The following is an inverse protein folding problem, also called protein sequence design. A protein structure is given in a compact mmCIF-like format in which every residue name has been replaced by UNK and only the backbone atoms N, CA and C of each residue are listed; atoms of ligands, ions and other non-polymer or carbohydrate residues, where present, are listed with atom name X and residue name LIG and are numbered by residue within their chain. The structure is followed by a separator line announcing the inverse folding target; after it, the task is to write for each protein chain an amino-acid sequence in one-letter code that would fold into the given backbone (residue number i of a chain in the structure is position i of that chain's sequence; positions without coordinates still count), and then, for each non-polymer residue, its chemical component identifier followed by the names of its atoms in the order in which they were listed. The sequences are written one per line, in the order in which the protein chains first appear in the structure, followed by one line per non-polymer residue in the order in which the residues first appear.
data_IF_645040760600
#
_entry.id   IF_645040760600
#
_cell.length_a   1.000
_cell.length_b   1.000
_cell.length_c   1.000
_cell.angle_alpha   90.00
_cell.angle_beta   90.00
_cell.angle_gamma   90.00
#
_symmetry.space_group_name_H-M   'P 1'
#
loop_
_entity.id
_entity.type
_entity.pdbx_description
1 polymer ?
#
# COMPACT_ATOMS: atom_id res chain seq x y z
N UNK A 1 -19.99 1.44 -17.09
CA UNK A 1 -20.50 0.81 -15.71
C UNK A 1 -19.51 1.27 -14.62
N UNK A 2 -19.71 2.10 -13.36
CA UNK A 2 -18.98 2.14 -12.56
C UNK A 2 -18.35 1.10 -11.62
N UNK A 3 -17.05 1.51 -11.49
CA UNK A 3 -16.58 0.17 -10.51
C UNK A 3 -15.79 0.81 -9.37
N UNK A 4 -15.54 -0.36 -8.52
CA UNK A 4 -14.93 0.01 -6.87
C UNK A 4 -13.11 0.13 -7.40
N UNK A 5 -12.72 1.19 -7.42
CA UNK A 5 -11.27 1.61 -6.98
C UNK A 5 -10.74 1.27 -6.11
N UNK A 6 -10.38 0.21 -5.44
CA UNK A 6 -9.14 0.58 -4.24
C UNK A 6 -7.61 0.88 -4.57
N UNK A 7 -7.36 1.94 -3.60
CA UNK A 7 -5.87 2.12 -3.86
C UNK A 7 -5.03 2.11 -2.42
N UNK A 8 -3.70 1.68 -2.39
CA UNK A 8 -3.11 1.55 -1.61
C UNK A 8 -3.05 3.36 -1.37
N UNK A 9 -1.89 3.72 -0.40
CA UNK A 9 -1.64 4.78 -0.06
C UNK A 9 -0.07 5.52 -0.33
N UNK A 10 0.62 4.69 0.73
CA UNK A 10 2.25 4.78 0.36
C UNK A 10 2.71 4.20 -0.62
N UNK A 11 3.76 4.63 -1.36
CA UNK A 11 3.64 3.99 -3.21
C UNK A 11 3.29 4.61 -3.98
N UNK A 12 1.91 4.97 -3.78
CA UNK A 12 0.96 4.93 -5.04
C UNK A 12 0.25 6.38 -5.06
N UNK A 13 -0.43 6.77 -4.18
CA UNK A 13 -0.96 8.44 -4.29
C UNK A 13 0.05 9.60 -3.15
N UNK A 14 0.88 8.29 -2.61
CA UNK A 14 1.75 9.82 -1.48
C UNK A 14 2.83 8.91 -0.92
N UNK A 15 3.86 10.30 -0.56
CA UNK A 15 4.84 9.76 -0.14
C UNK A 15 4.44 10.69 1.67
N UNK A 16 4.78 9.34 2.68
CA UNK A 16 4.69 9.58 3.99
C UNK A 16 5.72 10.67 4.93
N UNK A 17 5.19 10.78 6.17
CA UNK A 17 6.45 11.20 7.06
C UNK A 17 7.69 10.63 7.21
N UNK A 18 7.26 9.48 7.52
CA UNK A 18 7.57 8.45 8.16
C UNK A 18 9.11 8.06 8.08
N UNK A 19 10.12 8.15 6.98
CA UNK A 19 10.94 7.99 6.44
C UNK A 19 11.99 8.99 6.50
N UNK A 20 11.30 10.15 6.45
CA UNK A 20 12.24 11.77 6.71
C UNK A 20 11.88 12.22 7.85
N UNK A 21 11.15 12.26 9.04
CA UNK A 21 10.64 12.91 10.11
C UNK A 21 10.64 11.86 11.13
N UNK A 22 9.66 10.68 10.87
CA UNK A 22 9.21 10.28 12.24
C UNK A 22 10.01 9.00 12.96
N UNK A 23 10.44 8.27 11.90
CA UNK A 23 11.61 7.48 12.21
C UNK A 23 12.86 8.17 12.84
N UNK A 24 13.55 9.17 12.21
CA UNK A 24 14.69 9.88 12.33
C UNK A 24 14.42 10.51 13.83
N UNK A 25 13.27 11.41 14.20
CA UNK A 25 13.01 11.29 15.56
C UNK A 25 13.30 10.27 16.58
N UNK A 26 12.17 9.00 16.01
CA UNK A 26 12.01 7.80 17.44
C UNK A 26 12.98 7.21 17.41
N UNK A 27 13.71 7.24 16.52
CA UNK A 27 15.18 6.19 16.56
C UNK A 27 16.76 7.20 17.62
N UNK A 28 16.38 8.37 17.03
CA UNK A 28 17.51 9.24 17.91
C UNK A 28 16.87 9.21 19.40
N UNK A 29 15.82 9.13 20.19
CA UNK A 29 14.79 9.57 21.27
C UNK A 29 15.35 7.74 22.18
N UNK A 30 15.11 6.66 21.04
CA UNK A 30 15.24 5.07 21.62
C UNK A 30 16.58 5.18 21.57
N UNK A 31 17.10 5.55 21.01
CA UNK A 31 18.95 4.86 21.16
C UNK A 31 20.09 5.73 21.79
N UNK A 32 19.44 7.11 22.33
CA UNK A 32 20.54 7.83 23.15
C UNK A 32 20.84 7.00 24.13
N UNK A 33 20.18 6.64 25.35
CA UNK A 33 20.53 5.67 26.22
C UNK A 33 21.81 4.80 26.02
N UNK A 34 21.62 4.68 25.08
CA UNK A 34 22.54 3.15 24.81
C UNK A 34 23.66 3.32 23.62
N UNK A 35 23.14 4.53 23.00
CA UNK A 35 24.52 4.88 22.19
C UNK A 35 24.03 4.19 20.69
N UNK A 36 22.63 4.04 20.42
CA UNK A 36 22.47 3.30 19.26
C UNK A 36 22.22 4.01 18.42
N UNK A 37 22.63 3.69 17.00
CA UNK A 37 22.73 4.44 15.59
C UNK A 37 21.31 4.05 14.84
N UNK A 38 20.53 5.16 14.35
CA UNK A 38 19.45 5.28 13.74
C UNK A 38 19.05 4.08 12.54
N UNK A 39 19.91 3.33 12.37
CA UNK A 39 20.21 1.66 11.68
C UNK A 39 19.99 0.93 12.63
N UNK A 40 20.42 0.87 13.79
CA UNK A 40 20.31 -0.60 14.67
C UNK A 40 19.06 -0.11 15.24
N UNK A 41 18.55 0.99 15.64
CA UNK A 41 17.38 0.98 16.57
C UNK A 41 15.93 0.47 15.03
N UNK A 42 15.72 1.19 14.06
CA UNK A 42 15.12 0.63 12.77
C UNK A 42 14.61 -0.94 12.70
N UNK A 43 16.67 -1.42 13.08
CA UNK A 43 16.30 -3.26 12.65
C UNK A 43 15.91 -3.65 13.86
N UNK A 44 15.50 -3.25 14.86
CA UNK A 44 14.61 -3.59 15.92
C UNK A 44 13.54 -3.32 16.05
N UNK A 45 12.76 -2.32 15.51
CA UNK A 45 11.58 -1.99 14.75
C UNK A 45 11.06 -2.97 13.91
N UNK A 46 12.68 -3.14 12.69
CA UNK A 46 11.54 -3.89 11.84
C UNK A 46 11.83 -5.38 12.10
N UNK A 47 12.66 -5.71 13.01
CA UNK A 47 12.44 -7.23 13.88
C UNK A 47 10.84 -7.78 13.94
N UNK A 48 10.49 -6.35 14.91
CA UNK A 48 9.40 -6.47 15.88
C UNK A 48 8.03 -6.62 14.59
N UNK A 49 7.84 -5.93 13.44
CA UNK A 49 7.34 -6.19 12.30
C UNK A 49 7.10 -7.40 11.94
N UNK A 50 8.53 -8.03 11.60
CA UNK A 50 8.34 -9.49 11.45
C UNK A 50 7.89 -10.63 12.00
N UNK A 51 8.24 -10.60 13.49
CA UNK A 51 7.82 -11.21 14.58
C UNK A 51 6.54 -11.15 14.27
N UNK A 52 5.71 -10.32 14.25
CA UNK A 52 4.41 -10.31 14.13
C UNK A 52 3.56 -10.81 12.62
N UNK A 53 4.23 -10.60 11.81
CA UNK A 53 3.66 -11.11 10.49
C UNK A 53 4.31 -12.32 10.37
N UNK A 54 4.86 -13.01 10.52
CA UNK A 54 5.11 -14.80 10.93
C UNK A 54 4.22 -15.25 11.71
N UNK A 55 3.41 -13.94 12.67
CA UNK A 55 2.62 -14.85 13.57
C UNK A 55 0.92 -14.60 12.66
N UNK A 56 1.00 -14.22 11.79
CA UNK A 56 0.39 -13.73 10.65
C UNK A 56 -1.13 -13.26 11.95
N UNK A 57 -0.27 -11.97 12.24
CA UNK A 57 -0.36 -10.91 12.98
C UNK A 57 -0.73 -9.58 12.52
N UNK A 58 -1.40 -9.64 11.13
CA UNK A 58 -0.86 -8.39 9.87
C UNK A 58 -1.51 -7.26 10.39
N UNK A 59 -2.46 -7.29 11.03
CA UNK A 59 -3.06 -5.89 11.91
C UNK A 59 -2.08 -5.06 13.03
N UNK A 60 -1.63 -6.12 13.98
CA UNK A 60 -0.18 -5.44 14.82
C UNK A 60 0.87 -5.07 14.45
N UNK A 61 1.17 -6.10 13.23
CA UNK A 61 2.35 -5.47 12.10
C UNK A 61 2.74 -4.10 11.71
N UNK A 62 1.31 -3.33 11.95
CA UNK A 62 1.27 -2.19 11.38
C UNK A 62 0.88 -1.02 12.76
N UNK A 63 0.49 -1.18 13.75
CA UNK A 63 0.34 -0.26 14.80
C UNK A 63 1.62 0.26 15.18
N UNK A 64 1.99 1.08 14.73
CA UNK A 64 3.52 1.83 14.77
C UNK A 64 3.78 2.39 16.52
N UNK A 65 2.41 2.78 16.81
CA UNK A 65 2.69 2.70 18.01
C UNK A 65 2.94 1.90 19.13
N UNK A 66 2.26 0.93 19.25
CA UNK A 66 2.52 -0.08 20.02
C UNK A 66 3.81 -1.13 19.62
N UNK A 67 4.10 -1.09 18.29
CA UNK A 67 5.83 -1.38 17.44
C UNK A 67 6.69 -0.60 18.66
N UNK A 68 7.17 0.81 18.45
CA UNK A 68 7.59 1.60 18.75
C UNK A 68 7.74 1.22 20.51
N UNK A 69 6.36 1.50 21.05
CA UNK A 69 6.87 1.12 22.39
C UNK A 69 7.42 0.10 23.26
N UNK A 70 6.51 -1.28 22.65
CA UNK A 70 7.58 -3.00 22.45
C UNK A 70 8.89 -2.46 22.19
N UNK A 71 9.72 -1.79 21.47
CA UNK A 71 10.63 -1.87 21.08
C UNK A 71 11.56 -0.94 22.17
N UNK A 72 10.86 0.15 22.88
CA UNK A 72 10.96 1.32 23.68
C UNK A 72 11.45 0.51 25.05
N UNK A 73 10.55 -0.08 25.34
CA UNK A 73 10.47 -1.00 26.22
C UNK A 73 11.88 -2.19 26.39
N UNK A 74 11.99 -2.77 25.81
CA UNK A 74 12.89 -3.27 25.21
C UNK A 74 14.31 -2.83 25.65
N UNK A 75 14.23 -1.58 25.37
CA UNK A 75 15.77 -0.29 25.41
C UNK A 75 15.95 0.00 26.89
N UNK A 76 14.58 -0.09 27.53
CA UNK A 76 14.28 0.44 28.99
C UNK A 76 14.35 2.01 28.85
N UNK A 77 13.37 2.16 27.38
CA UNK A 77 12.91 3.91 27.62
C UNK A 77 11.63 3.90 28.55
N UNK A 78 12.08 4.60 29.29
CA UNK A 78 11.03 5.23 30.10
C UNK A 78 10.19 6.05 30.16
N UNK A 79 10.17 6.81 29.18
CA UNK A 79 9.13 7.94 28.34
C UNK A 79 7.86 7.38 27.17
N UNK A 80 6.72 7.52 27.04
CA UNK A 80 5.62 7.63 25.49
C UNK A 80 6.54 8.44 24.33
N UNK A 81 6.12 7.44 23.29
CA UNK A 81 6.19 7.73 21.96
C UNK A 81 5.37 8.69 21.36
N UNK A 82 4.53 9.35 21.14
CA UNK A 82 3.07 9.32 20.12
C UNK A 82 3.09 9.51 18.90
N UNK A 83 3.45 8.08 18.09
CA UNK A 83 3.72 8.30 16.67
C UNK A 83 2.82 8.75 15.84
N UNK A 84 1.42 8.83 16.36
CA UNK A 84 0.77 9.68 15.28
C UNK A 84 0.71 11.19 15.72
N UNK A 85 0.97 11.58 16.77
CA UNK A 85 1.55 12.96 16.80
C UNK A 85 2.68 13.39 15.87
N UNK A 86 3.50 12.71 16.04
CA UNK A 86 4.89 13.25 15.09
C UNK A 86 4.13 13.11 13.79
N UNK A 87 3.26 12.36 13.81
CA UNK A 87 3.08 12.32 11.72
C UNK A 87 2.15 13.54 11.80
N UNK A 88 1.34 13.85 12.55
CA UNK A 88 0.17 15.35 12.64
C UNK A 88 1.05 16.35 12.25
N UNK A 89 2.85 16.34 13.68
CA UNK A 89 3.50 17.50 13.34
C UNK A 89 4.51 17.33 12.59
N UNK A 90 4.23 16.36 11.76
CA UNK A 90 5.43 16.54 10.28
C UNK A 90 4.31 16.53 8.84
N UNK A 91 3.24 16.47 8.48
CA UNK A 91 2.80 16.56 7.37
C UNK A 91 3.03 18.58 7.05
N UNK A 92 4.44 18.35 6.75
CA UNK A 92 4.47 19.71 5.65
C UNK A 92 4.91 19.23 4.73
N UNK A 93 5.21 20.21 3.69
CA UNK A 93 5.54 20.21 2.02
C UNK A 93 6.85 19.67 2.15
N UNK A 94 7.79 19.57 3.02
CA UNK A 94 9.26 19.08 3.15
C UNK A 94 9.25 17.34 3.58
N UNK A 95 8.03 16.93 3.58
CA UNK A 95 7.98 15.79 4.50
C UNK A 95 7.22 14.77 4.03
N UNK A 96 5.55 15.37 2.72
CA UNK A 96 4.87 15.04 2.39
C UNK A 96 4.38 15.34 1.02
N UNK A 97 3.83 14.94 0.08
CA UNK A 97 3.93 15.05 -1.29
C UNK A 97 2.72 14.11 -2.03
N UNK A 98 1.93 14.28 -2.70
CA UNK A 98 1.39 13.19 -3.84
C UNK A 98 2.25 12.84 -5.02
N UNK A 99 2.16 12.17 -5.31
CA UNK A 99 3.18 11.59 -6.59
C UNK A 99 2.62 12.25 -7.70
N UNK A 100 3.38 12.74 -8.83
CA UNK A 100 2.86 13.15 -10.07
C UNK A 100 1.65 12.60 -10.86
N UNK A 101 0.66 13.37 -10.94
CA UNK A 101 -0.57 13.03 -12.10
C UNK A 101 -1.90 12.60 -10.97
N UNK A 102 -1.04 12.28 -9.79
CA UNK A 102 -2.33 11.41 -8.75
C UNK A 102 -3.84 12.79 -9.25
N UNK A 103 -3.49 14.00 -8.16
CA UNK A 103 -4.62 14.55 -8.54
C UNK A 103 -5.51 14.65 -10.15
N UNK A 104 -4.97 14.62 -11.05
CA UNK A 104 -5.85 14.46 -12.09
C UNK A 104 -6.82 13.47 -12.67
N UNK A 105 -5.50 11.98 -12.37
CA UNK A 105 -6.21 10.95 -12.57
C UNK A 105 -7.17 10.18 -11.19
N UNK A 106 -7.25 11.01 -10.37
CA UNK A 106 -8.36 10.61 -9.23
C UNK A 106 -9.41 11.77 -9.79
N UNK A 107 -9.26 12.65 -10.05
CA UNK A 107 -10.61 13.64 -10.79
C UNK A 107 -11.19 13.20 -12.12
N UNK A 108 -10.45 12.45 -13.08
CA UNK A 108 -10.71 12.14 -14.52
C UNK A 108 -11.36 10.38 -13.79
N UNK A 109 -10.90 9.98 -12.75
CA UNK A 109 -11.48 8.69 -12.56
C UNK A 109 -13.36 8.69 -12.14
N UNK A 110 -12.95 9.79 -10.88
CA UNK A 110 -14.40 10.32 -9.81
C UNK A 110 -15.75 10.49 -11.10
N UNK A 111 -14.91 11.61 -11.86
CA UNK A 111 -15.53 11.84 -13.00
C UNK A 111 -16.64 11.24 -13.84
N UNK A 112 -16.22 10.16 -14.46
CA UNK A 112 -15.87 8.84 -15.25
C UNK A 112 -17.06 8.12 -14.30
N UNK A 113 -17.58 8.57 -13.01
CA UNK A 113 -18.59 7.59 -11.90
C UNK A 113 -17.96 6.67 -11.21
N UNK A 114 -16.48 6.23 -11.33
CA UNK A 114 -15.88 5.52 -10.65
C UNK A 114 -16.00 5.90 -8.99
N UNK A 115 -16.28 4.91 -8.37
CA UNK A 115 -15.60 4.84 -6.52
C UNK A 115 -14.46 4.80 -6.19
N UNK A 116 -13.70 5.41 -5.74
CA UNK A 116 -12.53 5.77 -5.32
C UNK A 116 -12.43 5.11 -4.04
N UNK A 117 -11.77 4.62 -3.21
CA UNK A 117 -11.69 4.43 -2.06
C UNK A 117 -10.29 4.22 -1.51
N UNK A 118 -9.60 4.21 -0.52
CA UNK A 118 -8.26 4.08 0.37
C UNK A 118 -8.55 2.49 0.90
N UNK A 119 -7.60 2.00 0.58
CA UNK A 119 -7.32 0.50 1.41
C UNK A 119 -6.05 0.02 1.94
N UNK A 120 -5.25 0.63 2.78
CA UNK A 120 -4.36 0.56 3.48
C UNK A 120 -4.04 0.02 4.41
N UNK A 121 -2.60 -0.86 4.87
CA UNK A 121 -2.53 -1.51 6.20
C UNK A 121 -2.17 -0.33 7.39
N UNK A 122 -1.78 0.77 6.88
CA UNK A 122 -1.61 2.47 7.85
C UNK A 122 -2.69 2.33 8.32
N UNK A 123 -2.81 2.54 9.81
CA UNK A 123 -3.71 2.89 10.27
C UNK A 123 -3.85 4.11 10.02
N UNK A 124 -5.01 4.77 10.61
CA UNK A 124 -6.16 5.78 9.80
C UNK A 124 -5.70 6.74 10.99
N UNK A 125 -4.90 7.05 12.37
CA UNK A 125 -4.45 7.80 13.25
C UNK A 125 -2.65 8.10 12.30
N UNK A 126 -2.66 7.46 11.57
CA UNK A 126 -1.14 8.02 10.66
C UNK A 126 -1.63 8.51 9.42
N UNK A 127 -2.84 8.13 8.22
CA UNK A 127 -2.58 7.99 6.79
C UNK A 127 -3.94 9.04 7.04
N UNK A 128 -4.80 10.10 7.80
CA UNK A 128 -5.87 10.44 7.51
C UNK A 128 -5.36 12.01 7.38
N UNK A 129 -4.68 12.56 8.68
CA UNK A 129 -3.69 13.84 8.27
C UNK A 129 -2.82 13.95 7.25
N UNK A 130 -1.89 12.81 7.00
CA UNK A 130 -1.30 13.16 5.19
C UNK A 130 -2.32 13.04 4.07
N UNK A 131 -3.18 12.27 4.27
CA UNK A 131 -4.74 12.48 3.21
C UNK A 131 -5.19 14.29 3.08
N UNK A 132 -5.40 14.31 4.42
CA UNK A 132 -6.08 16.30 4.43
C UNK A 132 -4.75 16.73 3.91
N UNK A 133 -3.71 17.01 4.23
CA UNK A 133 -2.49 17.75 4.34
C UNK A 133 -1.94 17.82 2.73
N UNK A 134 -2.97 16.60 2.13
CA UNK A 134 -2.51 17.06 0.31
C UNK A 134 -3.55 16.86 0.13
N UNK A 135 -4.90 17.35 0.72
CA UNK A 135 -6.13 17.34 -0.21
C UNK A 135 -6.57 16.15 -0.99
N UNK A 136 -6.29 15.12 -0.84
CA UNK A 136 -6.37 13.96 -1.39
C UNK A 136 -8.22 12.83 -0.68
N UNK A 137 -8.54 13.78 0.63
CA UNK A 137 -9.98 13.45 0.85
C UNK A 137 -10.79 13.44 0.04
N UNK A 138 -11.07 14.51 -0.56
CA UNK A 138 -12.37 15.03 -1.67
C UNK A 138 -12.16 13.98 -2.86
N UNK A 139 -10.98 13.24 -3.24
CA UNK A 139 -11.37 12.03 -3.88
C UNK A 139 -12.28 10.74 -3.75
N UNK A 140 -11.83 10.51 -2.20
CA UNK A 140 -12.24 9.50 -1.65
C UNK A 140 -13.46 9.14 -1.32
N UNK A 141 -14.40 8.15 -1.42
CA UNK A 141 -15.79 7.82 -1.15
C UNK A 141 -15.46 6.89 0.18
N UNK A 142 -14.70 6.52 0.66
CA UNK A 142 -14.09 5.80 1.97
C UNK A 142 -12.50 5.22 2.36
N UNK A 143 -12.54 5.04 3.58
CA UNK A 143 -10.66 5.01 3.86
C UNK A 143 -11.29 3.67 4.61
N UNK A 144 -10.81 2.60 4.30
CA UNK A 144 -10.74 1.17 4.83
C UNK A 144 -8.98 1.03 5.56
N UNK A 145 -8.68 0.59 7.15
CA UNK A 145 -7.58 0.57 7.49
C UNK A 145 -7.84 -0.87 8.70
N UNK A 146 -6.52 -1.30 9.00
CA UNK A 146 -6.67 -2.61 9.67
C UNK A 146 -7.67 -2.12 11.05
N UNK A 147 -7.42 -1.03 11.63
CA UNK A 147 -7.90 -0.95 13.24
C UNK A 147 -9.50 -0.93 12.75
N UNK A 148 -10.07 -0.91 11.98
CA UNK A 148 -11.03 -0.30 11.72
C UNK A 148 -11.71 -1.78 10.93
N UNK A 149 -11.57 -2.94 10.18
CA UNK A 149 -12.19 -3.76 9.67
C UNK A 149 -11.61 -5.11 10.88
N UNK A 150 -10.33 -4.83 10.97
CA UNK A 150 -9.76 -6.47 11.80
C UNK A 150 -9.05 -6.98 11.19
N UNK A 151 -9.05 -6.69 9.97
CA UNK A 151 -8.42 -7.79 8.79
C UNK A 151 -7.37 -6.59 8.46
N UNK A 152 -5.82 -6.81 7.83
CA UNK A 152 -4.82 -5.94 6.88
C UNK A 152 -4.46 -6.93 5.58
N UNK A 153 -3.82 -6.01 4.44
CA UNK A 153 -3.76 -6.52 3.58
C UNK A 153 -2.21 -8.02 3.42
N UNK A 154 -2.09 -9.28 3.61
CA UNK A 154 -2.87 -9.67 2.21
C UNK A 154 -4.16 -10.41 2.38
N UNK A 155 -4.79 -10.23 3.52
CA UNK A 155 -6.13 -10.72 4.06
C UNK A 155 -6.86 -10.39 3.06
N UNK A 156 -7.63 -11.50 2.33
CA UNK A 156 -8.16 -11.23 1.18
C UNK A 156 -10.42 -10.99 2.07
N UNK A 157 -10.28 -10.83 2.61
CA UNK A 157 -11.19 -10.02 4.23
C UNK A 157 -11.40 -8.75 4.08
N UNK A 158 -10.21 -8.67 4.32
CA UNK A 158 -9.69 -6.83 4.32
C UNK A 158 -10.41 -5.91 2.83
N UNK A 159 -10.11 -6.75 1.89
CA UNK A 159 -10.99 -6.37 0.24
C UNK A 159 -12.21 -6.59 0.38
N UNK A 160 -12.49 -7.52 0.62
CA UNK A 160 -14.14 -8.02 0.85
C UNK A 160 -14.50 -7.31 1.47
N UNK A 161 -13.96 -6.81 2.43
CA UNK A 161 -14.82 -5.45 3.20
C UNK A 161 -15.53 -4.40 2.72
N UNK A 162 -14.40 -3.95 1.72
CA UNK A 162 -14.76 -2.82 0.88
C UNK A 162 -15.49 -2.95 -0.55
N UNK A 163 -15.49 -4.25 -0.68
CA UNK A 163 -16.41 -4.50 -2.53
C UNK A 163 -17.70 -4.59 -1.62
N UNK A 164 -18.22 -5.50 -0.34
CA UNK A 164 -19.28 -5.66 0.13
C UNK A 164 -20.43 -4.79 0.05
N UNK A 165 -19.47 -2.98 0.29
CA UNK A 165 -20.38 -1.66 0.42
C UNK A 165 -20.94 -0.74 -0.83
N UNK A 166 -19.93 -1.64 -1.67
CA UNK A 166 -20.34 -0.83 -3.08
C UNK A 166 -20.94 -1.38 -4.23
N UNK A 167 -20.61 -3.00 -3.95
CA UNK A 167 -20.98 -3.47 -5.34
C UNK A 167 -20.81 -3.41 -6.41
N UNK A 168 -19.65 -2.91 -7.01
CA UNK A 168 -19.19 -2.72 -8.14
C UNK A 168 -18.31 -3.80 -8.73
N UNK A 169 -17.81 -4.13 -10.02
CA UNK A 169 -16.95 -4.58 -10.22
C UNK A 169 -15.39 -4.06 -9.78
N UNK A 170 -14.63 -4.75 -9.24
CA UNK A 170 -13.53 -4.32 -8.29
C UNK A 170 -12.16 -4.33 -8.34
N UNK A 171 -11.69 -3.81 -8.84
CA UNK A 171 -10.02 -3.00 -9.23
C UNK A 171 -8.99 -2.94 -7.72
N UNK A 172 -7.79 -3.46 -7.51
CA UNK A 172 -7.16 -3.04 -6.75
C UNK A 172 -5.98 -2.59 -6.84
N UNK A 173 -5.58 -1.23 -6.69
CA UNK A 173 -4.52 -0.72 -6.97
C UNK A 173 -3.34 -0.48 -6.27
N UNK A 174 -1.97 -1.12 -6.24
CA UNK A 174 -1.14 -0.89 -5.40
C UNK A 174 0.38 -0.98 -5.64
N UNK A 175 1.21 -1.23 -4.72
CA UNK A 175 2.90 -1.39 -4.99
C UNK A 175 3.59 -2.37 -4.64
N UNK A 176 2.61 -3.62 -3.58
CA UNK A 176 3.80 -4.14 -2.46
C UNK A 176 2.58 -5.60 -3.93
N UNK A 177 3.96 -6.39 -4.13
CA UNK A 177 3.05 -7.38 -4.96
C UNK A 177 2.17 -8.28 -4.06
N UNK A 178 2.83 -8.67 -2.55
CA UNK A 178 2.75 -9.97 -1.72
C UNK A 178 0.95 -9.20 -1.18
N UNK A 179 0.99 -7.99 -1.13
CA UNK A 179 -0.03 -7.20 0.24
C UNK A 179 -1.22 -7.02 -1.06
N UNK A 180 -0.73 -6.32 -2.06
CA UNK A 180 -1.89 -5.69 -2.89
C UNK A 180 -2.21 -6.47 -4.35
N UNK A 181 -1.43 -7.54 -4.74
CA UNK A 181 -1.47 -8.31 -6.18
C UNK A 181 -1.53 -10.01 -5.44
N UNK A 182 -0.73 -10.15 -4.90
CA UNK A 182 -1.42 -11.36 -4.41
C UNK A 182 -2.59 -11.12 -3.20
N UNK A 183 -2.77 -10.68 -2.63
CA UNK A 183 -3.73 -10.32 -1.54
C UNK A 183 -5.27 -10.17 -1.85
N UNK A 184 -5.13 -9.21 -2.77
CA UNK A 184 -6.57 -8.42 -3.72
C UNK A 184 -6.83 -9.78 -4.56
N UNK A 185 -5.77 -10.82 -5.36
CA UNK A 185 -6.74 -11.54 -5.87
C UNK A 185 -7.01 -12.71 -5.43
N UNK A 186 -7.21 -13.21 -3.89
CA UNK A 186 -7.67 -14.16 -3.83
C UNK A 186 -9.01 -13.49 -2.93
N UNK A 187 -9.29 -12.08 -3.43
CA UNK A 187 -10.97 -11.75 -2.93
C UNK A 187 -11.73 -11.80 -4.42
N UNK A 188 -11.04 -12.14 -5.35
CA UNK A 188 -11.48 -11.78 -6.77
C UNK A 188 -11.41 -10.50 -7.36
N UNK A 189 -11.01 -9.57 -6.82
CA UNK A 189 -10.49 -8.26 -7.92
C UNK A 189 -9.46 -8.18 -8.53
N UNK A 190 -9.51 -7.38 -9.58
CA UNK A 190 -8.31 -7.33 -10.76
C UNK A 190 -7.41 -6.56 -10.57
N UNK A 191 -6.48 -6.89 -9.88
CA UNK A 191 -5.05 -6.68 -9.40
C UNK A 191 -4.31 -5.51 -10.28
N UNK A 192 -3.92 -4.20 -10.18
CA UNK A 192 -3.14 -3.29 -10.74
C UNK A 192 -1.67 -3.03 -9.90
N UNK A 193 -0.79 -3.63 -10.34
CA UNK A 193 0.92 -3.08 -9.80
C UNK A 193 1.28 -2.23 -10.07
N UNK A 194 0.99 -0.77 -9.36
CA UNK A 194 2.19 0.25 -9.57
C UNK A 194 3.50 0.07 -9.13
N UNK A 195 4.32 0.03 -10.19
CA UNK A 195 5.92 0.07 -9.67
C UNK A 195 6.55 1.37 -10.50
N UNK A 196 7.05 1.75 -9.60
CA UNK A 196 8.05 3.18 -10.43
C UNK A 196 9.84 2.87 -10.71
N UNK A 197 9.67 1.53 -10.55
CA UNK A 197 11.49 1.32 -10.93
C UNK A 197 11.10 0.03 -11.94
N UNK A 198 9.93 0.11 -12.48
CA UNK A 198 9.66 -0.46 -13.90
C UNK A 198 10.84 -0.65 -15.11
N UNK A 199 11.29 -1.53 -16.02
CA UNK A 199 12.50 -1.73 -16.49
C UNK A 199 11.86 -0.48 -17.47
N UNK A 200 12.51 -0.01 -18.07
CA UNK A 200 11.91 1.13 -19.48
C UNK A 200 11.30 0.32 -20.44
N UNK A 201 12.36 -0.94 -20.91
CA UNK A 201 11.60 -2.27 -22.06
C UNK A 201 9.97 -2.48 -21.82
N UNK A 202 9.48 -2.70 -20.83
CA UNK A 202 8.74 -3.29 -20.15
C UNK A 202 7.59 -1.90 -20.12
N UNK A 203 7.80 -0.90 -19.36
CA UNK A 203 7.51 0.39 -19.42
C UNK A 203 6.70 0.84 -20.14
N UNK A 204 8.03 0.84 -22.01
CA UNK A 204 7.43 1.36 -23.19
C UNK A 204 6.92 0.67 -23.99
N UNK A 205 6.33 -0.60 -23.15
CA UNK A 205 4.95 -1.19 -24.24
C UNK A 205 3.67 -1.23 -23.93
N UNK A 206 2.64 -1.37 -25.09
CA UNK A 206 1.31 -1.02 -24.82
C UNK A 206 1.17 -1.53 -23.34
N UNK A 207 -0.03 -0.93 -22.26
CA UNK A 207 -0.13 -1.21 -20.96
C UNK A 207 -0.33 -2.64 -21.23
N UNK A 208 -1.74 -3.03 -21.58
CA UNK A 208 -1.83 -4.23 -21.60
C UNK A 208 -1.33 -5.20 -22.29
N UNK A 209 0.13 -5.22 -23.03
CA UNK A 209 1.30 -6.07 -22.92
C UNK A 209 1.96 -6.38 -22.46
N UNK A 210 2.41 -5.04 -20.99
CA UNK A 210 3.51 -5.48 -20.47
C UNK A 210 3.05 -6.22 -19.23
N UNK A 211 2.35 -6.90 -19.02
CA UNK A 211 1.93 -8.61 -18.20
C UNK A 211 2.50 -9.17 -18.57
N UNK A 212 2.39 -9.79 -19.67
CA UNK A 212 3.43 -10.72 -20.81
C UNK A 212 4.47 -10.36 -20.80
N UNK A 213 5.31 -9.67 -20.29
CA UNK A 213 6.82 -9.60 -20.67
C UNK A 213 7.40 -10.70 -20.10
N UNK A 214 8.38 -11.77 -20.51
CA UNK A 214 8.96 -12.38 -19.98
C UNK A 214 9.93 -11.90 -19.10
N UNK A 215 10.40 -10.87 -18.55
CA UNK A 215 11.24 -10.50 -17.47
C UNK A 215 10.46 -10.19 -16.35
N UNK A 216 9.32 -9.80 -16.37
CA UNK A 216 8.15 -9.10 -15.48
C UNK A 216 8.38 -10.04 -14.35
N UNK A 217 8.32 -11.79 -14.07
CA UNK A 217 8.43 -13.07 -13.11
C UNK A 217 9.67 -12.85 -11.96
N UNK A 218 11.40 -12.12 -13.20
CA UNK A 218 11.91 -11.87 -12.42
C UNK A 218 12.38 -10.71 -11.45
N UNK A 219 11.75 -9.32 -12.06
CA UNK A 219 11.24 -8.33 -11.59
C UNK A 219 10.35 -8.25 -10.07
N UNK A 220 9.12 -9.29 -10.14
CA UNK A 220 8.40 -9.63 -9.35
C UNK A 220 9.27 -10.45 -8.15
N UNK A 221 10.46 -11.40 -8.52
CA UNK A 221 10.83 -12.17 -7.71
C UNK A 221 11.74 -11.34 -7.07
N UNK A 222 12.61 -10.29 -7.69
CA UNK A 222 13.63 -9.11 -7.00
C UNK A 222 12.81 -8.94 -5.76
N UNK A 223 11.32 -8.01 -5.83
CA UNK A 223 11.27 -7.31 -5.13
C UNK A 223 10.27 -7.75 -3.84
N UNK A 224 9.58 -9.12 -4.47
CA UNK A 224 9.37 -10.52 -3.18
C UNK A 224 10.20 -10.74 -2.43
N UNK A 225 11.60 -10.74 -2.48
CA UNK A 225 12.78 -10.92 -1.75
C UNK A 225 13.06 -10.00 -0.92
N UNK A 226 12.74 -8.60 -1.12
CA UNK A 226 13.10 -7.35 -0.15
C UNK A 226 11.78 -7.50 0.60
N UNK A 227 10.36 -8.43 0.32
CA UNK A 227 9.20 -7.49 1.31
C UNK A 227 9.88 -8.16 2.89
N UNK A 228 9.71 -6.61 3.59
CA UNK A 228 9.60 -6.86 5.11
C UNK A 228 9.10 -7.87 5.93
N UNK A 229 8.22 -7.86 5.42
CA UNK A 229 7.01 -9.65 5.95
C UNK A 229 6.81 -10.83 5.39
N UNK A 230 7.54 -10.88 4.67
CA UNK A 230 7.81 -12.36 3.97
C UNK A 230 7.50 -13.71 4.63
N UNK A 231 8.08 -13.16 6.06
CA UNK A 231 8.00 -14.45 7.06
C UNK A 231 6.50 -14.99 7.05
N UNK A 232 5.37 -13.65 7.06
CA UNK A 232 4.26 -13.85 6.90
C UNK A 232 3.25 -14.93 6.14
N UNK A 233 4.03 -15.45 4.99
CA UNK A 233 3.37 -15.98 3.92
C UNK A 233 4.51 -16.78 3.08
N UNK A 234 5.29 -17.63 4.19
CA UNK A 234 6.75 -18.31 3.50
C UNK A 234 6.05 -19.38 2.13
N UNK A 235 5.19 -20.14 1.51
CA UNK A 235 4.99 -20.50 0.43
C UNK A 235 4.75 -19.56 -0.95
N UNK A 236 4.68 -18.58 -0.69
CA UNK A 236 4.77 -17.40 -1.61
C UNK A 236 5.60 -17.58 -2.71
N UNK A 237 5.14 -17.69 -3.91
CA UNK A 237 5.74 -17.45 -4.99
C UNK A 237 5.75 -16.33 -5.95
N UNK A 238 6.50 -16.06 -6.89
CA UNK A 238 6.51 -14.77 -7.64
C UNK A 238 5.45 -15.10 -8.93
N UNK A 239 4.62 -15.93 -9.05
CA UNK A 239 4.02 -16.29 -9.84
C UNK A 239 2.41 -16.32 -9.51
N UNK A 240 2.21 -16.36 -7.72
CA UNK A 240 1.34 -16.00 -7.62
C UNK A 240 1.03 -14.50 -7.29
N UNK A 241 2.11 -13.63 -7.41
CA UNK A 241 1.97 -12.30 -7.25
C UNK A 241 1.88 -11.69 -8.73
N UNK A 242 1.67 -12.83 -9.91
CA UNK A 242 1.32 -11.61 -10.85
C UNK A 242 0.50 -10.92 -11.31
N UNK A 243 0.26 -9.54 -11.37
CA UNK A 243 -0.65 -8.93 -11.94
C UNK A 243 -1.31 -9.01 -13.15
N UNK A 244 -3.01 -8.66 -12.98
CA UNK A 244 -3.14 -8.13 -14.09
C UNK A 244 -2.74 -7.27 -14.92
N UNK A 245 -2.49 -6.36 -14.59
CA UNK A 245 -2.17 -5.17 -15.20
C UNK A 245 -1.01 -4.62 -13.87
N UNK A 246 0.50 -4.11 -15.08
CA UNK A 246 1.42 -3.20 -14.70
C UNK A 246 1.37 -2.12 -14.98
N UNK A 247 2.05 -0.98 -13.93
CA UNK A 247 1.64 0.36 -14.23
C UNK A 247 3.05 0.93 -14.16
N UNK A 248 3.65 2.15 -14.59
CA UNK A 248 4.43 3.04 -14.65
C UNK A 248 4.77 4.03 -13.31
N UNK A 249 3.23 4.55 -14.29
CA UNK A 249 2.92 5.79 -13.14
C UNK A 249 1.35 5.74 -13.31
N UNK A 250 0.89 6.37 -12.46
CA UNK A 250 -0.37 6.60 -11.61
C UNK A 250 -1.37 6.73 -13.56
N UNK A 251 -1.16 7.76 -13.90
CA UNK A 251 -1.94 8.57 -14.89
C UNK A 251 -2.52 7.01 -16.33
N UNK A 252 -1.53 5.90 -16.44
CA UNK A 252 -1.82 4.42 -16.41
C UNK A 252 -3.54 3.93 -15.95
N UNK A 253 -3.73 4.49 -15.00
CA UNK A 253 -4.93 4.12 -14.14
C UNK A 253 -6.02 4.01 -15.07
N UNK A 254 -6.24 5.12 -16.01
CA UNK A 254 -7.03 5.70 -16.87
C UNK A 254 -7.49 4.51 -17.49
N UNK A 255 -6.61 3.69 -18.30
CA UNK A 255 -6.48 2.93 -19.78
C UNK A 255 -7.32 2.28 -18.66
N UNK A 256 -6.67 1.49 -18.14
CA UNK A 256 -6.74 0.29 -17.30
C UNK A 256 -7.98 0.54 -16.89
N UNK A 257 -9.04 1.47 -16.09
CA UNK A 257 -9.96 1.35 -15.91
C UNK A 257 -11.19 1.26 -17.04
N UNK A 258 -10.61 1.97 -18.26
CA UNK A 258 -11.47 2.02 -19.20
C UNK A 258 -11.34 0.37 -19.40
N UNK A 259 -10.28 -0.38 -19.87
CA UNK A 259 -10.22 -1.47 -20.53
C UNK A 259 -10.88 -2.89 -19.71
N UNK A 260 -11.11 -2.30 -18.10
CA UNK A 260 -11.78 -3.85 -17.22
C UNK A 260 -13.40 -3.05 -17.86
N UNK A 261 -13.35 -2.17 -17.81
CA UNK A 261 -15.42 -1.66 -18.05
C UNK A 261 -15.76 -2.35 -19.30
N UNK A 262 -14.88 -1.98 -20.17
CA UNK A 262 -15.44 -3.08 -21.68
C UNK A 262 -15.33 -4.16 -21.86
N UNK A 263 -14.11 -4.73 -20.80
CA UNK A 263 -14.08 -6.71 -21.14
C UNK A 263 -15.23 -6.68 -20.50
N UNK A 264 -16.13 -5.92 -18.95
CA UNK A 264 -16.77 -6.80 -18.58
C UNK A 264 -18.30 -6.00 -19.10
N UNK A 265 -18.49 -5.56 -19.79
CA UNK A 265 -19.84 -4.75 -20.84
C UNK A 265 -19.20 -6.22 -22.06
N UNK A 266 -18.43 -6.80 -22.66
CA UNK A 266 -18.39 -7.60 -23.35
C UNK A 266 -19.45 -8.90 -22.80
N UNK A 267 -19.01 -9.54 -21.90
CA UNK A 267 -20.08 -10.93 -21.64
C UNK A 267 -18.56 -11.65 -21.83
N UNK A 268 -18.45 -12.75 -21.11
CA UNK A 268 -18.00 -13.99 -21.06
C UNK A 268 -17.77 -14.13 -22.79
N UNK A 269 -16.46 -14.08 -23.10
CA UNK A 269 -16.28 -14.72 -24.90
C UNK A 269 -17.08 -16.00 -24.85
N UNK A 270 -18.58 -16.32 -25.74
CA UNK A 270 -18.51 -17.93 -25.84
C UNK A 270 -17.30 -18.61 -26.49
N UNK A 271 -16.51 -19.45 -26.45
CA UNK A 271 -16.10 -20.31 -26.33
C UNK A 271 -16.26 -21.80 -26.41
#
# INVERSE_FOLDING_TARGET
MAMLITLDLDGVLMKNPFSTAVFPIITKQLGERHGLSHKEVMTLIRKEVRVRAARRDYVAAYDWDDIVATVGHSLGFEGAIDVAELVRQNCTPEHIHSYPGVHETLARLKEAGHVLVALTNGFAKYQVPVLEGLGLMQYLSGIYTPEVTGFAKPEAEFFAAARRDFGFPHVHVGDTVAHDVWGAKQSGAVTVWLYHNLLEEIAGLPLMERTGHPKLLEVIAEVLARDLTADGYPDLTPQDCMPDYVMAEINDLVEVAQHVQESHQRGPAED
#
